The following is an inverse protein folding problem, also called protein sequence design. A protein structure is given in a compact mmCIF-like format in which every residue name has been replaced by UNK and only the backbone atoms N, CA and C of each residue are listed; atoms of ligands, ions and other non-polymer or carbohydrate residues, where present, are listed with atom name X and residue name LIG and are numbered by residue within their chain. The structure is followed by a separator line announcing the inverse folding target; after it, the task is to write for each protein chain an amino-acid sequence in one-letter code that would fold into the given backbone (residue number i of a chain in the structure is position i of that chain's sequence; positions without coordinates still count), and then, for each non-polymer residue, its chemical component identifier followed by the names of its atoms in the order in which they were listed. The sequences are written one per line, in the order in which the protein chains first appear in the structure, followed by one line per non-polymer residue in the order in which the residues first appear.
data_IF_947980397180
#
_entry.id   IF_947980397180
#
_cell.length_a   1.000
_cell.length_b   1.000
_cell.length_c   1.000
_cell.angle_alpha   90.00
_cell.angle_beta   90.00
_cell.angle_gamma   90.00
#
_symmetry.space_group_name_H-M   'P 1'
#
loop_
_entity.id
_entity.type
_entity.pdbx_description
1 polymer ?
#
# COMPACT_ATOMS: atom_id res chain seq x y z
N UNK A 1 -1.68 -8.56 -15.16
CA UNK A 1 -3.14 -8.68 -14.87
C UNK A 1 -3.57 -10.10 -14.40
N UNK A 2 -3.73 -10.74 -13.42
CA UNK A 2 -4.21 -12.11 -12.79
C UNK A 2 -5.54 -11.94 -13.70
N UNK A 3 -5.52 -13.05 -13.82
CA UNK A 3 -6.79 -13.60 -14.38
C UNK A 3 -8.00 -14.35 -13.60
N UNK A 4 -9.33 -14.09 -13.91
CA UNK A 4 -10.13 -14.02 -12.84
C UNK A 4 -9.99 -15.09 -11.84
N UNK A 5 -9.58 -14.99 -10.79
CA UNK A 5 -9.62 -15.62 -9.69
C UNK A 5 -10.34 -15.29 -8.69
N UNK A 6 -10.79 -16.74 -8.38
CA UNK A 6 -12.10 -16.19 -7.21
C UNK A 6 -11.19 -16.44 -5.50
N UNK A 7 -12.03 -15.95 -4.73
CA UNK A 7 -11.58 -16.18 -3.59
C UNK A 7 -13.04 -16.73 -2.64
N UNK A 8 -12.93 -17.61 -2.21
CA UNK A 8 -14.03 -18.43 -1.40
C UNK A 8 -14.23 -18.68 0.07
N UNK A 9 -15.14 -18.06 0.93
CA UNK A 9 -15.06 -18.25 1.78
C UNK A 9 -16.57 -19.00 2.46
N UNK A 10 -16.59 -19.33 3.59
CA UNK A 10 -18.20 -19.85 4.51
C UNK A 10 -18.73 -19.02 4.99
N UNK A 11 -19.99 -18.46 4.86
CA UNK A 11 -20.68 -17.93 5.43
C UNK A 11 -22.44 -18.11 6.02
N UNK A 12 -22.26 -18.30 7.10
CA UNK A 12 -23.33 -19.28 7.54
C UNK A 12 -23.72 -20.42 7.00
N UNK A 13 -23.11 -21.54 6.65
CA UNK A 13 -23.27 -22.40 6.22
C UNK A 13 -23.12 -22.45 4.67
N UNK A 14 -23.17 -21.13 4.12
CA UNK A 14 -22.97 -21.39 2.38
C UNK A 14 -21.66 -21.29 2.03
N UNK A 15 -21.31 -21.44 0.91
CA UNK A 15 -20.66 -21.29 0.16
C UNK A 15 -20.29 -20.00 -0.65
N UNK A 16 -19.86 -19.21 -0.51
CA UNK A 16 -19.38 -17.94 -0.88
C UNK A 16 -18.33 -17.62 -2.18
N UNK A 17 -18.22 -16.87 -3.07
CA UNK A 17 -17.34 -16.47 -3.54
C UNK A 17 -17.47 -15.00 -4.31
N UNK A 18 -16.56 -14.14 -4.25
CA UNK A 18 -16.25 -13.05 -5.22
C UNK A 18 -15.12 -12.80 -6.48
N UNK A 19 -14.92 -12.27 -7.13
CA UNK A 19 -13.48 -11.99 -7.71
C UNK A 19 -12.23 -11.78 -6.73
N UNK A 20 -11.00 -11.62 -6.47
CA UNK A 20 -9.78 -11.15 -6.02
C UNK A 20 -8.71 -10.46 -6.76
N UNK A 21 -9.30 -9.25 -6.35
CA UNK A 21 -8.21 -7.63 -6.92
C UNK A 21 -7.10 -8.01 -6.28
N UNK A 22 -5.91 -7.84 -6.93
CA UNK A 22 -4.78 -7.22 -6.26
C UNK A 22 -3.79 -6.38 -7.56
N UNK A 23 -3.85 -5.47 -7.54
CA UNK A 23 -2.57 -4.64 -8.25
C UNK A 23 -1.75 -4.85 -8.27
N UNK A 24 -0.80 -5.59 -6.83
CA UNK A 24 0.59 -5.78 -7.07
C UNK A 24 0.21 -7.43 -7.40
N UNK A 25 -0.40 -8.17 -7.67
CA UNK A 25 -0.46 -9.49 -8.09
C UNK A 25 0.08 -9.98 -6.79
N UNK A 26 -0.30 -10.22 -5.82
CA UNK A 26 -0.87 -10.93 -4.53
C UNK A 26 -1.19 -12.17 -5.38
N UNK A 27 -1.36 -13.40 -5.00
CA UNK A 27 -1.75 -14.33 -5.33
C UNK A 27 -3.48 -14.73 -4.15
N UNK A 28 -4.31 -15.25 -4.82
CA UNK A 28 -5.84 -15.48 -4.12
C UNK A 28 -5.76 -16.17 -2.52
N UNK A 29 -5.73 -15.94 -1.77
CA UNK A 29 -5.71 -16.34 -0.60
C UNK A 29 -6.81 -17.79 -0.04
N UNK A 30 -5.74 -18.70 0.19
CA UNK A 30 -6.01 -19.76 0.68
C UNK A 30 -7.02 -20.45 1.70
N UNK A 31 -7.36 -19.21 2.84
CA UNK A 31 -7.68 -19.63 3.97
C UNK A 31 -8.37 -17.89 4.19
N UNK A 32 -9.43 -18.13 4.77
CA UNK A 32 -10.11 -16.84 4.65
C UNK A 32 -11.48 -16.92 5.98
N UNK A 33 -11.26 -16.38 7.18
CA UNK A 33 -11.79 -16.50 8.36
C UNK A 33 -12.79 -15.03 8.15
N UNK A 34 -14.07 -15.06 8.28
CA UNK A 34 -14.95 -13.60 8.79
C UNK A 34 -14.59 -13.30 10.09
N UNK A 35 -14.72 -12.13 10.11
CA UNK A 35 -14.14 -10.93 10.78
C UNK A 35 -15.27 -9.77 11.16
N UNK A 36 -15.46 -9.79 12.14
CA UNK A 36 -15.89 -8.04 13.05
C UNK A 36 -15.75 -7.61 13.91
N UNK A 37 -16.21 -6.85 14.14
CA UNK A 37 -16.19 -5.33 15.23
C UNK A 37 -15.72 -6.23 16.40
N UNK A 38 -16.64 -8.02 16.94
CA UNK A 38 -15.81 -8.73 18.13
C UNK A 38 -14.33 -9.28 18.01
N UNK A 39 -13.88 -9.42 17.01
CA UNK A 39 -12.50 -9.42 16.79
C UNK A 39 -11.19 -8.92 17.36
N UNK A 40 -10.60 -9.45 18.49
CA UNK A 40 -9.30 -8.67 19.23
C UNK A 40 -7.84 -8.60 17.76
N UNK A 41 -7.48 -7.28 17.99
CA UNK A 41 -5.72 -6.96 17.45
C UNK A 41 -5.32 -7.56 17.29
N UNK A 42 -5.27 -8.52 18.68
CA UNK A 42 -4.18 -9.78 18.86
C UNK A 42 -4.47 -11.14 18.24
N UNK A 43 -5.75 -11.41 18.11
CA UNK A 43 -6.44 -12.48 17.55
C UNK A 43 -5.88 -12.02 16.00
N UNK A 44 -6.52 -10.84 15.35
CA UNK A 44 -6.55 -10.50 14.00
C UNK A 44 -4.96 -11.08 13.89
N UNK A 45 -4.00 -10.44 14.46
CA UNK A 45 -2.62 -10.00 14.27
C UNK A 45 -1.64 -11.49 14.26
N UNK A 46 -2.29 -12.29 15.25
CA UNK A 46 -2.03 -14.06 15.10
C UNK A 46 -2.17 -14.76 13.80
N UNK A 47 -3.72 -14.63 13.29
CA UNK A 47 -4.32 -15.07 12.28
C UNK A 47 -3.40 -15.04 10.88
N UNK A 48 -3.20 -13.18 10.42
CA UNK A 48 -2.53 -12.99 9.70
C UNK A 48 -1.24 -13.33 9.48
N UNK A 49 -0.40 -13.40 10.85
CA UNK A 49 1.00 -13.73 10.76
C UNK A 49 1.12 -15.64 10.35
N UNK A 50 0.19 -16.01 10.86
CA UNK A 50 -0.37 -17.72 10.60
C UNK A 50 -0.77 -17.55 8.68
N UNK A 51 -0.90 -16.39 8.43
CA UNK A 51 -1.61 -16.61 6.74
C UNK A 51 -2.80 -16.87 6.79
N UNK A 52 -3.78 -16.82 7.38
CA UNK A 52 -5.43 -16.55 7.30
C UNK A 52 -5.85 -14.86 7.07
N UNK A 53 -6.36 -14.90 5.82
CA UNK A 53 -7.32 -13.71 5.38
C UNK A 53 -8.44 -13.13 5.94
N UNK A 54 -8.81 -12.29 6.52
CA UNK A 54 -9.67 -11.54 7.43
C UNK A 54 -11.23 -11.19 6.38
N UNK A 55 -11.96 -11.91 5.98
CA UNK A 55 -13.02 -10.99 5.49
C UNK A 55 -13.84 -10.32 6.31
N UNK A 56 -13.82 -9.01 6.47
CA UNK A 56 -14.54 -8.31 7.40
C UNK A 56 -15.70 -8.14 7.19
N UNK A 57 -16.33 -7.85 8.24
CA UNK A 57 -18.30 -8.21 8.19
C UNK A 57 -18.89 -7.08 9.05
N UNK A 58 -17.73 -5.95 9.57
CA UNK A 58 -18.53 -5.40 11.02
C UNK A 58 -18.55 -4.18 10.25
N UNK A 59 -18.13 -2.93 11.38
CA UNK A 59 -18.10 -1.38 10.75
C UNK A 59 -16.59 -1.33 9.78
N UNK A 60 -17.09 -0.12 8.92
CA UNK A 60 -16.11 -0.18 8.23
C UNK A 60 -14.56 1.15 8.71
N UNK A 61 -15.10 1.66 9.81
CA UNK A 61 -14.42 2.56 11.00
C UNK A 61 -13.19 1.87 11.67
N UNK A 62 -13.88 0.83 12.13
CA UNK A 62 -13.07 -0.46 12.74
C UNK A 62 -12.60 -1.30 12.07
N UNK A 63 -12.94 -1.14 10.87
CA UNK A 63 -11.57 -1.98 9.73
C UNK A 63 -10.59 -1.41 10.02
N UNK A 64 -10.45 -0.09 9.51
CA UNK A 64 -9.50 0.95 10.00
C UNK A 64 -8.32 1.20 11.00
N UNK A 65 -9.56 1.20 12.30
CA UNK A 65 -8.64 1.34 13.39
C UNK A 65 -8.08 -0.06 13.44
N UNK A 66 -8.77 -1.67 12.98
CA UNK A 66 -8.04 -2.76 13.32
C UNK A 66 -7.03 -3.03 12.35
N UNK A 67 -6.60 -1.99 11.29
CA UNK A 67 -5.60 -2.49 10.30
C UNK A 67 -4.54 -1.22 11.18
N UNK A 68 -4.98 0.06 11.46
CA UNK A 68 -3.70 0.37 12.11
C UNK A 68 -2.85 -0.39 13.82
N UNK A 69 -3.97 -0.87 14.39
CA UNK A 69 -3.66 -1.65 15.12
C UNK A 69 -2.81 -2.85 14.64
N UNK A 70 -2.84 -3.21 13.56
CA UNK A 70 -2.20 -4.61 13.29
C UNK A 70 -0.73 -3.71 12.59
N UNK A 71 -0.97 -2.40 12.27
CA UNK A 71 0.49 -1.50 11.50
C UNK A 71 1.47 -1.43 13.20
N UNK A 72 0.77 -1.05 14.09
CA UNK A 72 1.74 -0.49 15.83
C UNK A 72 2.39 -1.99 16.35
N UNK A 73 1.54 -3.20 15.64
CA UNK A 73 2.20 -4.71 16.13
C UNK A 73 3.34 -5.11 15.40
N UNK A 74 3.06 -4.98 13.93
CA UNK A 74 3.59 -5.33 12.96
C UNK A 74 5.64 -4.46 13.11
N UNK A 75 5.00 -3.08 13.51
CA UNK A 75 6.57 -1.81 13.86
C UNK A 75 6.80 -2.15 14.96
N UNK A 76 6.04 -3.24 16.10
CA UNK A 76 6.65 -3.48 17.49
C UNK A 76 6.31 -4.67 17.89
N UNK A 77 6.67 -5.72 17.48
CA UNK A 77 6.48 -6.87 17.99
C UNK A 77 6.47 -7.06 19.82
N UNK A 78 5.96 -7.58 20.22
CA UNK A 78 5.27 -7.69 21.56
C UNK A 78 6.35 -7.91 22.33
N UNK A 79 6.44 -7.68 23.63
CA UNK A 79 7.48 -7.85 24.93
C UNK A 79 7.97 -9.28 24.94
N UNK A 80 6.94 -10.12 24.77
CA UNK A 80 6.81 -11.31 24.68
C UNK A 80 7.99 -12.00 23.62
N UNK A 81 7.47 -11.31 22.54
CA UNK A 81 8.05 -11.92 21.12
C UNK A 81 9.72 -11.31 21.28
N UNK A 82 9.73 -9.97 21.73
CA UNK A 82 11.21 -9.84 21.82
C UNK A 82 12.17 -10.62 22.68
N UNK A 83 11.39 -11.24 24.05
CA UNK A 83 12.23 -11.68 24.82
C UNK A 83 12.93 -13.31 24.13
N UNK A 84 11.56 -13.79 23.13
CA UNK A 84 11.98 -15.11 22.76
C UNK A 84 13.29 -15.11 21.66
N UNK A 85 13.09 -13.79 21.09
CA UNK A 85 13.91 -13.46 19.81
C UNK A 85 15.55 -13.07 20.61
N UNK A 86 15.53 -12.34 21.86
CA UNK A 86 16.66 -12.28 22.46
C UNK A 86 17.01 -13.65 23.07
N UNK A 87 16.47 -14.12 23.21
CA UNK A 87 16.99 -16.19 23.69
C UNK A 87 17.72 -16.96 22.52
N UNK A 88 17.01 -16.76 21.44
CA UNK A 88 17.83 -17.24 20.28
C UNK A 88 19.08 -16.55 19.41
N UNK A 89 18.80 -15.04 19.99
CA UNK A 89 19.87 -13.86 19.54
C UNK A 89 21.17 -14.04 20.49
N UNK A 90 21.03 -15.11 21.63
CA UNK A 90 22.24 -15.32 22.20
C UNK A 90 23.45 -16.45 21.75
N UNK A 91 22.79 -17.12 21.26
CA UNK A 91 23.19 -18.68 20.33
C UNK A 91 23.28 -18.06 19.17
N UNK A 92 22.92 -16.68 18.48
CA UNK A 92 23.43 -16.71 17.14
C UNK A 92 24.93 -15.45 17.42
N UNK A 93 25.06 -14.54 18.60
CA UNK A 93 25.87 -13.83 19.05
C UNK A 93 27.49 -14.09 18.60
N UNK A 94 27.93 -15.23 18.43
CA UNK A 94 29.25 -15.93 17.27
C UNK A 94 28.95 -15.83 15.68
N UNK A 95 28.07 -15.20 15.65
CA UNK A 95 27.98 -15.11 13.78
C UNK A 95 28.19 -13.73 13.09
N UNK A 96 29.25 -13.38 12.29
CA UNK A 96 29.97 -12.48 11.44
C UNK A 96 28.91 -11.17 11.46
N UNK A 97 30.04 -10.02 11.08
CA UNK A 97 29.56 -8.29 11.22
C UNK A 97 28.48 -8.69 9.79
N UNK A 98 27.66 -8.43 9.65
CA UNK A 98 26.32 -8.04 8.51
C UNK A 98 27.11 -7.24 7.53
N UNK A 99 27.25 -7.75 6.14
CA UNK A 99 27.72 -7.37 5.16
C UNK A 99 26.45 -5.98 4.73
N UNK A 100 26.29 -5.20 4.01
CA UNK A 100 25.57 -4.13 3.46
C UNK A 100 24.74 -5.04 2.42
N UNK A 101 24.79 -6.20 2.07
CA UNK A 101 23.72 -7.21 1.15
C UNK A 101 23.10 -7.97 2.35
N UNK A 102 23.50 -8.45 3.26
CA UNK A 102 22.32 -9.04 4.36
C UNK A 102 21.47 -7.99 5.20
N UNK A 103 22.39 -6.83 5.17
CA UNK A 103 21.21 -5.56 5.68
C UNK A 103 20.01 -5.58 4.63
N UNK A 104 20.24 -4.97 3.47
CA UNK A 104 19.66 -5.12 2.07
C UNK A 104 18.67 -5.75 2.30
N UNK A 105 18.90 -7.72 2.45
CA UNK A 105 18.60 -8.45 2.66
C UNK A 105 17.32 -8.70 3.65
N UNK A 106 17.72 -8.40 4.70
CA UNK A 106 16.82 -8.32 5.85
C UNK A 106 16.17 -6.86 5.95
N UNK A 107 16.56 -6.00 5.44
CA UNK A 107 15.23 -5.17 5.67
C UNK A 107 14.10 -5.69 4.25
N UNK A 108 14.26 -6.35 3.01
CA UNK A 108 13.36 -6.41 2.12
C UNK A 108 12.59 -7.61 2.71
N UNK A 109 13.21 -8.47 2.99
CA UNK A 109 12.76 -9.58 3.89
C UNK A 109 11.45 -9.52 5.34
N UNK A 110 11.88 -7.70 5.59
CA UNK A 110 10.84 -7.50 6.93
C UNK A 110 9.69 -6.41 6.18
N UNK A 111 10.13 -5.55 4.83
CA UNK A 111 8.91 -4.85 4.53
C UNK A 111 8.14 -6.04 4.05
N UNK A 112 8.48 -7.05 2.88
CA UNK A 112 7.81 -8.11 2.68
C UNK A 112 6.76 -8.74 3.64
N UNK A 113 7.13 -9.07 4.22
CA UNK A 113 6.53 -9.59 5.70
C UNK A 113 5.43 -8.76 5.89
N UNK A 114 5.74 -7.66 6.01
CA UNK A 114 4.95 -6.42 6.78
C UNK A 114 3.97 -6.54 5.78
N UNK A 115 4.02 -6.10 4.48
CA UNK A 115 3.17 -6.26 3.16
C UNK A 115 2.29 -7.16 3.39
N UNK A 116 2.74 -8.42 3.85
CA UNK A 116 1.67 -9.71 3.41
C UNK A 116 0.98 -9.32 4.70
N UNK A 117 1.61 -9.17 5.93
CA UNK A 117 0.54 -9.59 7.25
C UNK A 117 -0.78 -8.39 7.11
N UNK A 118 -0.47 -7.29 6.46
CA UNK A 118 -1.21 -5.98 6.60
C UNK A 118 -2.30 -6.08 5.52
N UNK A 119 -1.73 -6.87 4.38
CA UNK A 119 -2.71 -7.67 3.05
C UNK A 119 -3.69 -8.36 3.24
N UNK A 120 -3.82 -8.84 5.01
CA UNK A 120 -4.76 -9.73 5.02
C UNK A 120 -5.95 -9.32 5.50
N UNK A 121 -6.31 -8.07 5.73
CA UNK A 121 -7.77 -7.52 6.16
C UNK A 121 -8.32 -7.26 4.68
N UNK A 122 -9.69 -7.93 4.52
CA UNK A 122 -10.05 -7.86 3.50
C UNK A 122 -11.23 -7.14 3.12
N UNK A 123 -11.66 -6.56 2.27
CA UNK A 123 -13.02 -6.19 2.33
C UNK A 123 -13.87 -6.34 1.23
N UNK A 124 -14.78 -6.71 0.91
CA UNK A 124 -15.96 -7.05 -0.38
C UNK A 124 -16.35 -5.81 -0.78
N UNK A 125 -16.27 -5.49 -2.02
CA UNK A 125 -16.86 -4.30 -3.02
C UNK A 125 -17.65 -4.81 -4.11
N UNK A 126 -19.17 -4.13 -3.80
CA UNK A 126 -19.99 -4.48 -4.83
C UNK A 126 -19.97 -4.22 -6.77
N UNK A 127 -20.21 -4.70 -7.63
CA UNK A 127 -20.25 -4.26 -8.65
C UNK A 127 -19.75 -2.71 -9.13
N UNK A 128 -20.85 -2.15 -8.48
CA UNK A 128 -20.81 0.00 -8.79
C UNK A 128 -19.78 -0.19 -7.63
N UNK A 129 -18.70 -0.68 -7.24
CA UNK A 129 -17.72 -0.14 -6.37
C UNK A 129 -17.86 0.49 -4.60
N UNK A 130 -19.54 0.43 -4.79
CA UNK A 130 -20.19 0.44 -3.46
C UNK A 130 -19.53 -0.10 -2.42
N UNK A 131 -19.96 -0.18 -0.89
CA UNK A 131 -18.82 -1.02 0.36
C UNK A 131 -20.67 -0.81 1.31
N UNK A 132 -21.39 -2.13 1.17
CA UNK A 132 -22.24 -2.47 2.18
C UNK A 132 -22.01 -2.44 3.80
N UNK A 133 -20.60 -2.25 3.70
CA UNK A 133 -20.25 -2.02 5.17
C UNK A 133 -21.03 -1.08 5.85
N UNK A 134 -21.09 -1.20 7.37
CA UNK A 134 -21.63 0.62 8.09
C UNK A 134 -20.28 1.19 8.06
N UNK A 135 -20.82 3.18 7.88
CA UNK A 135 -19.75 4.06 7.74
C UNK A 135 -19.02 4.14 6.81
N UNK A 136 -19.12 3.04 5.63
CA UNK A 136 -18.08 2.94 4.39
C UNK A 136 -18.22 4.46 3.92
N UNK A 137 -16.87 4.84 3.08
CA UNK A 137 -17.53 6.22 2.59
C UNK A 137 -17.80 5.55 1.18
N UNK A 138 -18.23 6.65 0.63
CA UNK A 138 -18.20 6.24 -1.26
C UNK A 138 -17.12 6.40 -1.60
N UNK A 139 -16.47 4.98 -1.90
CA UNK A 139 -15.32 5.32 -2.60
C UNK A 139 -15.39 4.81 -4.15
N UNK A 140 -16.89 4.95 -5.16
CA UNK A 140 -17.41 4.67 -6.27
C UNK A 140 -16.00 4.79 -6.96
N UNK A 141 -16.23 6.57 -7.04
CA UNK A 141 -15.16 7.29 -7.74
C UNK A 141 -13.81 6.77 -7.98
N UNK A 142 -13.25 6.91 -7.11
CA UNK A 142 -11.79 6.18 -6.68
C UNK A 142 -11.56 5.53 -7.44
N UNK A 143 -12.20 4.35 -7.18
CA UNK A 143 -12.10 2.86 -7.25
C UNK A 143 -12.56 2.81 -9.17
N UNK A 144 -13.12 3.33 -9.45
CA UNK A 144 -13.91 3.69 -11.35
C UNK A 144 -12.44 4.03 -11.18
N UNK A 145 -12.04 5.34 -11.00
CA UNK A 145 -10.41 5.91 -11.52
C UNK A 145 -9.32 4.79 -11.53
N UNK A 146 -9.13 4.12 -10.32
CA UNK A 146 -7.87 3.28 -10.16
C UNK A 146 -8.15 1.90 -11.07
N UNK A 147 -9.45 1.63 -11.00
CA UNK A 147 -9.31 0.09 -11.63
C UNK A 147 -10.42 -0.16 -12.68
N UNK A 148 -11.03 1.03 -13.07
CA UNK A 148 -12.14 0.95 -14.16
C UNK A 148 -13.64 0.26 -13.75
N UNK A 149 -14.59 0.12 -15.07
CA UNK A 149 -15.81 -0.68 -14.45
C UNK A 149 -15.26 -2.21 -13.49
N UNK A 150 -16.53 -2.61 -12.19
CA UNK A 150 -16.25 -3.96 -11.85
C UNK A 150 -17.57 -4.63 -13.06
N UNK A 151 -17.30 -5.96 -13.38
CA UNK A 151 -18.32 -6.53 -14.13
C UNK A 151 -19.32 -7.44 -13.00
N UNK A 152 -18.46 -7.70 -11.63
CA UNK A 152 -18.79 -8.64 -10.34
C UNK A 152 -18.22 -7.78 -9.04
N UNK A 153 -18.81 -8.47 -8.27
CA UNK A 153 -18.86 -8.12 -6.67
C UNK A 153 -16.90 -8.80 -6.47
N UNK A 154 -15.91 -8.04 -5.83
CA UNK A 154 -14.23 -8.32 -5.75
C UNK A 154 -14.53 -8.09 -4.29
N UNK A 155 -12.91 -8.92 -3.98
CA UNK A 155 -12.39 -8.79 -2.41
C UNK A 155 -11.47 -7.62 -2.85
N UNK A 156 -11.00 -7.40 -2.17
CA UNK A 156 -9.46 -6.66 -2.09
C UNK A 156 -8.93 -6.02 -0.52
N UNK A 157 -7.83 -6.32 -0.30
CA UNK A 157 -7.27 -5.40 0.76
C UNK A 157 -7.39 -3.94 1.33
N UNK A 158 -8.23 -3.69 2.56
CA UNK A 158 -8.37 -2.73 2.97
C UNK A 158 -6.86 -1.92 2.77
N UNK A 159 -5.75 -2.24 3.01
CA UNK A 159 -4.57 -1.40 2.33
C UNK A 159 -4.36 -0.85 1.23
N UNK A 160 -4.57 -1.49 0.56
CA UNK A 160 -4.87 -1.17 -1.33
C UNK A 160 -5.96 -0.40 -1.23
N UNK A 161 -7.60 -0.57 -0.78
CA UNK A 161 -8.35 0.44 -0.71
C UNK A 161 -8.04 1.58 -0.35
N UNK A 162 -7.49 1.75 0.58
CA UNK A 162 -6.85 3.50 1.29
C UNK A 162 -6.14 3.72 0.09
N UNK A 163 -4.87 3.30 -0.08
CA UNK A 163 -4.05 3.49 -1.31
C UNK A 163 -4.84 4.35 -2.57
N UNK A 164 -5.75 3.45 -2.97
CA UNK A 164 -6.99 4.10 -3.73
C UNK A 164 -7.40 5.38 -4.05
N UNK A 165 -8.08 5.22 -2.53
CA UNK A 165 -8.52 6.83 -1.63
C UNK A 165 -7.79 7.67 -1.58
N UNK A 166 -6.90 7.35 -1.11
CA UNK A 166 -5.28 8.64 -0.80
C UNK A 166 -5.28 9.27 -2.23
N UNK A 167 -5.24 8.06 -3.31
CA UNK A 167 -4.36 8.83 -4.34
C UNK A 167 -5.88 9.48 -5.29
N UNK A 168 -6.83 9.05 -4.80
CA UNK A 168 -8.28 10.27 -5.63
C UNK A 168 -8.41 11.69 -5.36
N UNK A 169 -7.90 11.48 -3.46
CA UNK A 169 -8.03 12.87 -2.99
C UNK A 169 -6.73 13.25 -3.29
N UNK A 170 -5.63 13.12 -3.54
CA UNK A 170 -4.24 14.01 -4.25
C UNK A 170 -4.63 14.26 -5.67
N UNK A 171 -5.44 13.58 -6.16
CA UNK A 171 -5.67 14.20 -7.67
C UNK A 171 -7.04 15.20 -7.99
N UNK A 172 -7.90 15.07 -6.72
CA UNK A 172 -8.78 15.72 -6.93
C UNK A 172 -7.92 17.02 -6.66
N UNK A 173 -7.37 17.10 -5.31
CA UNK A 173 -6.95 18.70 -4.65
C UNK A 173 -5.81 19.13 -5.65
N UNK A 174 -4.96 18.26 -6.39
CA UNK A 174 -4.00 18.82 -6.63
C UNK A 174 -2.46 18.30 -5.86
N UNK A 175 -1.86 18.41 -6.22
CA UNK A 175 -0.26 18.50 -5.70
C UNK A 175 0.68 19.15 -5.69
N UNK A 176 0.56 20.43 -4.75
CA UNK A 176 1.16 21.96 -4.79
C UNK A 176 3.39 21.30 -5.01
N UNK A 177 3.95 21.71 -5.84
CA UNK A 177 5.51 21.22 -5.56
C UNK A 177 6.21 22.59 -6.11
N UNK A 178 7.20 22.79 -5.50
CA UNK A 178 8.32 23.66 -5.52
C UNK A 178 9.14 23.63 -6.69
N UNK A 179 8.96 23.90 -7.89
CA UNK A 179 10.05 23.43 -9.10
C UNK A 179 11.32 24.25 -8.99
N UNK A 180 11.11 25.61 -8.60
CA UNK A 180 12.40 26.65 -8.38
C UNK A 180 12.34 26.78 -7.08
N UNK A 181 13.88 27.67 -7.27
CA UNK A 181 14.15 28.19 -5.30
C UNK A 181 13.14 29.44 -4.62
N UNK A 182 12.61 30.32 -6.07
CA UNK A 182 11.90 31.70 -5.61
C UNK A 182 10.45 31.44 -6.62
N UNK A 183 9.73 30.65 -7.34
CA UNK A 183 8.77 30.55 -8.06
C UNK A 183 7.58 30.16 -7.41
N UNK A 184 6.53 30.55 -7.89
CA UNK A 184 5.04 30.05 -7.46
C UNK A 184 4.98 28.35 -7.94
N UNK A 185 4.58 27.24 -7.01
CA UNK A 185 4.52 25.97 -6.99
C UNK A 185 3.73 25.68 -8.09
N UNK A 186 3.96 24.61 -8.83
CA UNK A 186 3.36 23.92 -10.05
C UNK A 186 2.56 22.56 -8.95
N UNK A 187 1.04 22.87 -9.70
CA UNK A 187 0.01 22.08 -8.99
C UNK A 187 -0.36 20.32 -9.99
N UNK A 188 0.84 19.21 -9.42
CA UNK A 188 0.47 18.13 -10.11
C UNK A 188 -0.46 17.20 -9.77
N UNK A 189 -1.24 16.45 -10.61
CA UNK A 189 -2.39 15.73 -10.23
C UNK A 189 -2.55 14.08 -11.10
N UNK A 190 -1.31 13.57 -9.76
CA UNK A 190 -1.24 12.18 -9.67
C UNK A 190 -2.09 11.42 -10.00
N UNK A 191 -2.46 10.33 -11.21
CA UNK A 191 -3.34 9.21 -10.93
C UNK A 191 -2.48 8.05 -9.86
N UNK A 192 -3.45 6.99 -9.74
CA UNK A 192 -3.19 5.93 -8.70
C UNK A 192 -2.15 5.54 -9.59
N UNK A 193 -1.46 4.28 -8.35
CA UNK A 193 0.03 3.60 -9.53
C UNK A 193 1.17 4.87 -9.65
N UNK A 194 0.69 5.80 -9.75
CA UNK A 194 1.92 6.90 -10.14
C UNK A 194 2.80 7.79 -8.96
N UNK A 195 3.82 7.33 -8.47
CA UNK A 195 4.78 7.93 -7.48
C UNK A 195 4.48 9.48 -7.57
N UNK A 196 4.03 9.64 -6.20
CA UNK A 196 3.51 10.85 -5.79
C UNK A 196 4.65 11.47 -4.88
N UNK A 197 4.89 13.17 -6.02
CA UNK A 197 6.28 13.77 -5.33
C UNK A 197 5.96 14.78 -3.60
N UNK A 198 4.91 13.94 -2.73
CA UNK A 198 4.73 14.04 -1.29
C UNK A 198 6.02 14.13 -0.42
N UNK A 199 7.85 13.77 -1.34
CA UNK A 199 8.56 13.40 -0.27
C UNK A 199 9.61 14.73 -1.35
N UNK A 200 9.25 15.80 -1.13
CA UNK A 200 10.41 16.77 -2.20
C UNK A 200 11.87 16.94 -1.99
N UNK A 201 12.45 16.37 -1.25
CA UNK A 201 13.80 16.62 -0.96
C UNK A 201 14.67 16.16 -2.43
N UNK A 202 14.47 15.50 -3.10
CA UNK A 202 15.00 15.40 -4.34
C UNK A 202 14.65 16.13 -4.91
N UNK A 203 13.34 16.81 -5.06
CA UNK A 203 13.20 18.15 -6.25
C UNK A 203 14.13 19.41 -5.69
N UNK A 204 13.86 19.36 -4.58
CA UNK A 204 15.41 20.29 -4.16
C UNK A 204 16.88 19.93 -4.34
N UNK A 205 16.95 18.79 -4.23
CA UNK A 205 17.94 18.30 -4.72
C UNK A 205 18.24 18.58 -6.26
N UNK A 206 17.56 18.56 -7.40
CA UNK A 206 17.37 18.44 -8.92
C UNK A 206 17.48 19.98 -8.89
N UNK A 207 16.70 20.91 -8.53
CA UNK A 207 16.66 22.62 -8.70
C UNK A 207 17.99 23.29 -8.31
N UNK A 208 19.21 22.79 -7.08
CA UNK A 208 19.56 23.17 -6.68
C UNK A 208 21.16 22.56 -7.43
N UNK A 209 21.00 21.50 -7.87
CA UNK A 209 22.64 21.01 -8.91
C UNK A 209 22.30 21.49 -10.73
N UNK A 210 23.72 21.86 -10.34
CA UNK A 210 24.18 22.89 -11.78
C UNK A 210 24.07 21.70 -12.45
N UNK A 211 23.15 22.43 -13.63
CA UNK A 211 23.14 21.13 -15.10
C UNK A 211 24.34 21.48 -15.95
N UNK A 212 25.03 20.49 -16.48
CA UNK A 212 25.64 19.63 -17.56
C UNK A 212 26.08 20.83 -18.58
N UNK A 213 27.69 22.00 -19.03
CA UNK A 213 27.91 22.62 -20.16
C UNK A 213 27.57 22.13 -21.01
N UNK A 214 27.38 20.97 -21.44
CA UNK A 214 26.88 19.77 -22.75
C UNK A 214 25.42 20.60 -22.92
N UNK A 215 24.60 20.99 -21.68
CA UNK A 215 23.36 21.70 -22.65
C UNK A 215 23.33 22.65 -23.01
N UNK A 216 24.71 23.42 -22.59
CA UNK A 216 24.64 25.04 -23.04
C UNK A 216 24.26 24.73 -25.15
N UNK A 217 24.94 23.62 -25.50
CA UNK A 217 25.15 23.12 -26.82
C UNK A 217 24.43 22.49 -27.48
N UNK A 218 23.96 21.53 -26.83
CA UNK A 218 22.79 20.42 -26.86
C UNK A 218 21.74 20.22 -25.56
N UNK A 219 20.90 21.52 -25.98
CA UNK A 219 19.72 21.48 -24.46
C UNK A 219 18.57 20.39 -24.92
N UNK A 220 19.12 19.29 -24.68
CA UNK A 220 17.87 17.84 -25.25
C UNK A 220 18.35 17.28 -23.54
N UNK A 221 17.19 17.11 -23.08
CA UNK A 221 17.04 16.02 -21.45
C UNK A 221 16.00 14.86 -21.95
N UNK A 222 16.21 13.98 -21.32
CA UNK A 222 14.93 12.32 -21.65
C UNK A 222 14.83 12.06 -19.89
N UNK A 223 13.35 12.69 -19.86
CA UNK A 223 12.99 11.43 -18.41
C UNK A 223 11.89 10.61 -18.36
N UNK A 224 12.76 9.65 -18.08
CA UNK A 224 12.17 8.23 -18.60
C UNK A 224 11.67 7.64 -16.96
N UNK A 225 10.44 6.86 -17.43
CA UNK A 225 9.55 6.68 -16.63
C UNK A 225 9.00 8.06 -15.99
N UNK A 226 8.61 9.29 -16.83
CA UNK A 226 8.25 10.78 -16.38
C UNK A 226 7.65 10.71 -15.31
N UNK A 227 6.89 9.70 -14.83
CA UNK A 227 5.44 9.67 -13.73
C UNK A 227 4.90 10.61 -13.74
N UNK A 228 4.84 11.74 -12.78
CA UNK A 228 4.05 12.77 -12.54
C UNK A 228 4.76 13.74 -13.60
N UNK A 229 5.76 13.44 -14.25
CA UNK A 229 6.55 14.71 -15.10
C UNK A 229 7.03 15.88 -13.81
N UNK A 230 6.97 16.14 -13.03
CA UNK A 230 7.79 17.12 -12.29
C UNK A 230 9.23 17.40 -12.51
N UNK A 231 9.82 16.15 -12.40
CA UNK A 231 11.16 16.71 -13.05
C UNK A 231 11.11 17.54 -14.64
N UNK A 232 10.48 16.86 -15.53
CA UNK A 232 10.42 17.37 -17.02
C UNK A 232 9.87 18.75 -16.94
N UNK A 233 8.91 19.26 -15.79
CA UNK A 233 8.66 20.33 -15.52
C UNK A 233 9.96 21.52 -14.95
N UNK A 234 10.74 20.64 -14.10
CA UNK A 234 12.17 21.51 -13.69
C UNK A 234 12.97 21.62 -14.37
N UNK A 235 13.09 20.92 -15.51
CA UNK A 235 14.04 21.30 -16.35
C UNK A 235 13.87 21.86 -17.78
N UNK A 236 12.23 21.84 -17.49
CA UNK A 236 12.12 22.78 -18.79
C UNK A 236 11.81 24.80 -18.23
N UNK A 237 12.27 24.89 -16.97
CA UNK A 237 11.78 26.00 -16.12
C UNK A 237 12.97 26.66 -16.83
#
# INVERSE_FOLDING_TARGET
MNQNELICWDEGGESRSALWHSENGIATHKRIRLADDTMTADEAYRLACEGTALLWRGDFQNARQLLQALIRRVDKPSKKSKRLGKRSDKSANLASQKTPLDLFNQHRLMQSQRARILGMLLIQCNPDHTISLRRAPDVALACSEAYGPAPESYVISLRELLGVISAHEWRKHGLPVLADSSGEPIVVHPHYGVFSPIRGEYLELVCNTPLPNALDTNSIAFDIGVGTGVLSVILAM
#
